data_IF_450247021136
#
_entry.id   IF_450247021136
#
_cell.length_a   1.000
_cell.length_b   1.000
_cell.length_c   1.000
_cell.angle_alpha   90.00
_cell.angle_beta   90.00
_cell.angle_gamma   90.00
#
_symmetry.space_group_name_H-M   'P 1'
#
loop_
_entity.id
_entity.type
_entity.pdbx_description
1 polymer ?
#
# COMPACT_ATOMS: atom_id res chain seq x y z
N UNK A 1 -52.13 -37.10 2.20
CA UNK A 1 -51.60 -35.93 3.04
C UNK A 1 -51.35 -36.79 4.31
N UNK A 2 -50.41 -37.10 4.39
CA UNK A 2 -49.48 -38.29 5.67
C UNK A 2 -48.75 -38.09 5.78
N UNK A 3 -47.31 -37.97 4.81
CA UNK A 3 -45.75 -37.93 4.83
C UNK A 3 -45.35 -37.02 5.50
N UNK A 4 -46.20 -36.29 6.75
CA UNK A 4 -45.61 -35.06 7.26
C UNK A 4 -45.80 -35.68 9.49
N UNK A 5 -46.28 -36.88 8.86
CA UNK A 5 -46.30 -36.80 10.74
C UNK A 5 -45.50 -38.44 11.34
N UNK A 6 -44.62 -38.92 10.55
CA UNK A 6 -43.94 -39.80 10.56
C UNK A 6 -41.98 -39.00 10.98
N UNK A 7 -41.56 -37.67 11.43
CA UNK A 7 -40.78 -37.52 11.99
C UNK A 7 -41.29 -38.24 13.67
N UNK A 8 -41.07 -39.09 13.42
CA UNK A 8 -40.85 -40.00 14.53
C UNK A 8 -39.96 -39.27 16.00
N UNK A 9 -40.51 -38.94 16.86
CA UNK A 9 -39.86 -38.06 18.29
C UNK A 9 -38.41 -38.35 18.27
N UNK A 10 -37.94 -39.59 17.89
CA UNK A 10 -36.28 -40.31 17.79
C UNK A 10 -35.61 -39.44 16.88
N UNK A 11 -36.14 -38.94 15.95
CA UNK A 11 -35.47 -38.36 14.75
C UNK A 11 -35.25 -36.94 15.15
N UNK A 12 -36.48 -36.06 16.09
CA UNK A 12 -36.04 -35.04 16.76
C UNK A 12 -35.20 -34.88 17.38
N UNK A 13 -35.21 -36.17 18.34
CA UNK A 13 -34.49 -35.86 18.96
C UNK A 13 -32.92 -35.84 18.84
N UNK A 14 -32.70 -36.53 17.78
CA UNK A 14 -30.97 -36.71 17.55
C UNK A 14 -31.01 -35.45 16.62
N UNK A 15 -31.99 -34.80 15.94
CA UNK A 15 -31.64 -33.90 14.71
C UNK A 15 -31.45 -32.12 15.82
N UNK A 16 -32.00 -32.24 16.63
CA UNK A 16 -32.04 -30.63 17.33
C UNK A 16 -30.30 -30.79 18.24
N UNK A 17 -29.79 -31.56 19.03
CA UNK A 17 -28.31 -31.73 19.35
C UNK A 17 -27.33 -31.63 17.79
N UNK A 18 -27.19 -32.35 16.94
CA UNK A 18 -26.63 -32.16 16.05
C UNK A 18 -26.93 -30.79 15.10
N UNK A 19 -28.05 -30.06 14.91
CA UNK A 19 -28.14 -28.71 14.52
C UNK A 19 -27.38 -27.69 15.45
N UNK A 20 -27.33 -28.02 16.76
CA UNK A 20 -26.96 -27.45 18.01
C UNK A 20 -25.80 -27.31 18.26
N UNK A 21 -25.30 -28.25 18.09
CA UNK A 21 -23.32 -28.00 17.51
C UNK A 21 -23.02 -27.34 15.96
N UNK A 22 -23.69 -27.84 15.05
CA UNK A 22 -23.52 -27.22 13.70
C UNK A 22 -23.33 -25.99 14.16
N UNK A 23 -24.58 -25.38 14.87
CA UNK A 23 -24.65 -23.68 14.83
C UNK A 23 -23.37 -23.33 16.01
N UNK A 24 -23.25 -24.31 16.62
CA UNK A 24 -21.79 -23.86 17.58
C UNK A 24 -20.97 -23.73 16.90
N UNK A 25 -20.03 -24.72 16.38
CA UNK A 25 -19.32 -25.02 15.32
C UNK A 25 -19.17 -23.71 14.24
N UNK A 26 -20.23 -23.59 13.90
CA UNK A 26 -20.17 -22.12 12.58
C UNK A 26 -19.84 -20.99 13.38
N UNK A 27 -20.56 -20.68 14.56
CA UNK A 27 -19.83 -19.41 15.13
C UNK A 27 -18.58 -19.22 15.91
N UNK A 28 -17.70 -20.57 16.10
CA UNK A 28 -16.66 -20.71 16.78
C UNK A 28 -15.39 -20.23 15.42
N UNK A 29 -16.07 -21.10 14.14
CA UNK A 29 -15.17 -20.99 13.00
C UNK A 29 -15.31 -19.71 12.40
N UNK A 30 -16.53 -19.09 12.76
CA UNK A 30 -16.70 -17.75 12.04
C UNK A 30 -15.82 -16.55 13.22
N UNK A 31 -15.81 -16.83 14.31
CA UNK A 31 -14.84 -16.50 15.33
C UNK A 31 -13.47 -16.20 15.10
N UNK A 32 -12.98 -17.47 14.79
CA UNK A 32 -11.36 -17.79 14.37
C UNK A 32 -11.05 -17.69 13.31
N UNK A 33 -12.03 -17.24 11.83
CA UNK A 33 -11.76 -16.61 10.79
C UNK A 33 -11.55 -15.27 10.66
N UNK A 34 -12.52 -15.12 11.97
CA UNK A 34 -12.22 -12.91 11.76
C UNK A 34 -11.30 -12.77 12.83
N UNK A 35 -10.95 -13.56 13.28
CA UNK A 35 -9.28 -13.26 14.05
C UNK A 35 -8.14 -13.53 13.24
N UNK A 36 -8.40 -14.32 13.13
CA UNK A 36 -6.88 -14.97 11.93
C UNK A 36 -7.05 -13.76 10.79
N UNK A 37 -8.20 -12.93 10.24
CA UNK A 37 -8.12 -12.09 9.19
C UNK A 37 -7.80 -10.92 9.83
N UNK A 38 -7.60 -10.66 10.88
CA UNK A 38 -7.31 -9.40 11.41
C UNK A 38 -5.62 -9.85 12.21
N UNK A 39 -5.07 -10.41 12.35
CA UNK A 39 -3.60 -10.77 12.58
C UNK A 39 -3.48 -10.79 10.84
N UNK A 40 -3.71 -11.64 9.96
CA UNK A 40 -3.01 -11.65 8.50
C UNK A 40 -3.17 -9.89 8.06
N UNK A 41 -4.09 -9.03 8.25
CA UNK A 41 -3.99 -7.73 7.83
C UNK A 41 -2.92 -7.09 8.75
N UNK A 42 -3.00 -7.08 10.06
CA UNK A 42 -2.35 -6.00 10.75
C UNK A 42 -0.58 -6.53 10.19
N UNK A 43 -0.56 -8.27 10.01
CA UNK A 43 0.91 -8.11 9.16
C UNK A 43 0.81 -7.34 7.77
N UNK A 44 -0.01 -7.71 7.07
CA UNK A 44 -0.07 -7.01 5.87
C UNK A 44 0.48 -5.13 5.96
N UNK A 45 -0.48 -4.59 6.73
CA UNK A 45 -0.17 -3.12 6.86
C UNK A 45 1.28 -3.00 7.14
N UNK A 46 1.82 -3.92 8.60
CA UNK A 46 3.38 -3.43 8.42
C UNK A 46 3.79 -3.86 7.47
N UNK A 47 3.35 -4.62 6.16
CA UNK A 47 5.34 -4.60 5.36
C UNK A 47 4.51 -3.60 4.27
N UNK A 48 3.56 -3.22 4.73
CA UNK A 48 3.42 -2.25 3.59
C UNK A 48 3.41 -0.77 4.01
N UNK A 49 3.65 -0.29 5.04
CA UNK A 49 3.97 0.79 5.71
C UNK A 49 5.58 0.86 5.66
N UNK A 50 6.20 0.00 5.47
CA UNK A 50 7.83 -0.31 5.23
C UNK A 50 8.04 -0.05 4.04
N UNK A 51 6.91 -0.22 3.25
CA UNK A 51 7.42 -0.27 1.01
C UNK A 51 7.04 1.03 0.99
N UNK A 52 6.00 1.58 1.80
CA UNK A 52 5.59 3.04 1.53
C UNK A 52 6.47 3.80 1.98
N UNK A 53 7.39 3.93 3.53
CA UNK A 53 8.38 4.18 3.70
C UNK A 53 9.63 4.52 2.66
N UNK A 54 10.19 3.35 2.30
CA UNK A 54 10.99 3.11 1.52
C UNK A 54 11.04 4.45 0.07
N UNK A 55 9.67 3.81 -0.21
CA UNK A 55 9.11 4.26 -1.95
C UNK A 55 9.08 6.64 -1.27
N UNK A 56 8.89 6.72 -0.30
CA UNK A 56 9.09 7.86 0.25
C UNK A 56 10.38 8.41 0.22
N UNK A 57 11.27 7.38 0.93
CA UNK A 57 13.09 7.93 1.32
C UNK A 57 13.54 7.72 -0.21
N UNK A 58 13.12 6.98 -1.14
CA UNK A 58 13.44 6.61 -2.76
C UNK A 58 12.91 8.16 -3.27
N UNK A 59 11.79 8.57 -3.48
CA UNK A 59 11.25 9.44 -3.95
C UNK A 59 12.07 11.31 -3.34
N UNK A 60 12.56 11.50 -2.07
CA UNK A 60 13.60 12.25 -1.46
C UNK A 60 14.91 12.32 -1.98
N UNK A 61 15.47 10.77 -2.18
CA UNK A 61 17.18 10.85 -3.21
C UNK A 61 17.13 11.03 -4.34
N UNK A 62 15.51 10.67 -5.07
CA UNK A 62 15.74 11.16 -6.26
C UNK A 62 15.62 13.10 -6.62
N UNK A 63 14.96 12.96 -6.08
CA UNK A 63 15.09 15.14 -6.05
C UNK A 63 16.28 15.29 -5.64
N UNK A 64 17.07 14.97 -4.70
CA UNK A 64 17.87 14.80 -4.36
C UNK A 64 19.13 14.95 -5.54
N UNK A 65 18.92 13.47 -6.48
CA UNK A 65 19.71 13.27 -7.72
C UNK A 65 19.54 14.44 -8.76
N UNK A 66 18.23 14.85 -8.81
CA UNK A 66 17.75 15.63 -10.36
C UNK A 66 18.31 16.96 -9.75
N UNK A 67 18.61 17.74 -8.52
CA UNK A 67 19.28 18.80 -8.26
C UNK A 67 20.47 18.88 -8.56
N UNK A 68 21.57 17.65 -8.47
CA UNK A 68 22.86 17.77 -9.13
C UNK A 68 23.20 17.36 -10.33
N UNK A 69 22.17 16.67 -10.86
CA UNK A 69 22.19 16.20 -12.41
C UNK A 69 22.15 17.10 -13.49
N UNK A 70 21.30 18.35 -12.99
CA UNK A 70 20.93 18.86 -14.26
C UNK A 70 21.10 20.66 -14.13
N UNK A 71 21.24 20.77 -13.08
CA UNK A 71 22.26 22.35 -13.11
C UNK A 71 23.73 22.43 -12.69
N UNK A 72 24.13 22.00 -12.32
CA UNK A 72 25.74 21.65 -11.80
C UNK A 72 26.68 21.25 -13.30
N UNK A 73 26.10 20.21 -13.74
CA UNK A 73 26.67 19.22 -14.92
C UNK A 73 26.44 20.40 -15.89
N UNK A 74 25.13 21.44 -16.25
CA UNK A 74 25.56 22.02 -17.49
C UNK A 74 25.95 22.97 -17.53
N UNK A 75 25.91 24.05 -16.41
CA UNK A 75 26.74 25.26 -15.69
C UNK A 75 28.41 24.95 -15.63
N UNK A 76 28.87 23.67 -15.39
CA UNK A 76 30.20 23.56 -15.34
C UNK A 76 30.80 22.52 -16.93
N UNK A 77 29.62 21.97 -17.19
CA UNK A 77 30.29 22.27 -19.11
C UNK A 77 30.50 23.38 -20.14
N UNK A 78 29.33 24.39 -19.54
CA UNK A 78 29.41 25.64 -20.10
C UNK A 78 30.87 26.11 -19.47
N UNK A 79 30.93 26.27 -19.02
CA UNK A 79 32.29 26.89 -17.93
C UNK A 79 33.18 26.40 -18.33
N UNK A 80 33.72 24.97 -18.38
CA UNK A 80 34.96 24.08 -19.00
C UNK A 80 34.85 24.34 -20.06
N UNK A 81 34.02 23.59 -21.04
CA UNK A 81 34.48 23.61 -22.59
C UNK A 81 33.74 25.02 -23.31
N UNK A 82 32.70 25.46 -22.85
CA UNK A 82 32.73 26.43 -23.44
C UNK A 82 32.88 28.29 -23.33
N UNK A 83 33.92 28.03 -22.22
CA UNK A 83 34.25 29.39 -21.82
C UNK A 83 33.33 30.29 -20.85
N UNK A 84 32.41 29.73 -20.73
CA UNK A 84 31.18 30.85 -21.00
C UNK A 84 31.66 31.40 -19.02
N UNK A 85 31.82 32.59 -18.99
CA UNK A 85 31.48 33.07 -17.64
C UNK A 85 30.39 34.33 -17.85
N UNK A 86 29.89 34.39 -16.49
CA UNK A 86 28.34 35.78 -16.82
C UNK A 86 29.64 37.38 -16.71
N UNK A 87 29.09 37.51 -17.65
CA UNK A 87 29.77 39.41 -18.10
C UNK A 87 29.30 40.13 -17.38
N UNK A 88 30.38 40.70 -16.95
CA UNK A 88 30.05 41.97 -15.83
C UNK A 88 28.82 42.78 -16.59
N UNK A 89 28.44 43.79 -15.75
CA UNK A 89 27.15 44.80 -15.81
C UNK A 89 27.83 45.94 -17.02
N UNK A 90 29.22 46.38 -16.82
CA UNK A 90 29.42 46.86 -18.00
C UNK A 90 29.48 46.65 -19.91
N UNK A 91 29.25 45.28 -20.13
CA UNK A 91 29.56 44.63 -21.04
C UNK A 91 27.36 44.02 -21.52
N UNK A 92 26.41 44.39 -20.49
CA UNK A 92 25.25 44.14 -20.88
C UNK A 92 24.62 45.31 -22.06
N UNK A 93 24.61 44.70 -23.47
CA UNK A 93 24.04 45.71 -24.35
C UNK A 93 22.30 45.82 -24.04
N UNK A 94 21.04 45.55 -23.94
CA UNK A 94 19.96 45.82 -23.65
C UNK A 94 19.41 46.34 -25.44
N UNK A 95 19.15 45.91 -26.23
CA UNK A 95 18.49 45.94 -27.77
C UNK A 95 16.81 45.83 -27.35
N UNK A 96 16.44 47.41 -27.29
CA UNK A 96 14.86 47.11 -27.22
C UNK A 96 14.41 46.86 -29.07
N UNK A 97 13.33 46.18 -28.81
CA UNK A 97 12.78 45.82 -29.74
C UNK A 97 12.48 46.48 -31.24
#
# INVERSE_FOLDING_TARGET
MNALRKIDGRVLALLLPVLWLAALGSAAGAIYVKHRSRELFVELEKKNAERDRLEIEWGQLQLEQSAWSTHAFVENLAATNLHMHIPPPAQIEVVAP
#
